data_IF_059095160360
#
_entry.id   IF_059095160360
#
_cell.length_a   1.000
_cell.length_b   1.000
_cell.length_c   1.000
_cell.angle_alpha   90.00
_cell.angle_beta   90.00
_cell.angle_gamma   90.00
#
_symmetry.space_group_name_H-M   'P 1'
#
loop_
_entity.id
_entity.type
_entity.pdbx_description
1 polymer ?
#
# COMPACT_ATOMS: atom_id res chain seq x y z
N UNK A 1 -70.36 13.18 45.21
CA UNK A 1 -69.04 12.34 44.92
C UNK A 1 -67.74 13.90 44.79
N UNK A 2 -67.36 14.87 45.19
CA UNK A 2 -66.36 14.98 45.89
C UNK A 2 -64.70 15.03 45.13
N UNK A 3 -64.68 16.67 44.75
CA UNK A 3 -63.56 17.08 44.70
C UNK A 3 -61.89 16.26 44.09
N UNK A 4 -60.88 17.14 44.43
CA UNK A 4 -60.03 17.80 43.38
C UNK A 4 -59.16 18.05 42.44
N UNK A 5 -58.86 18.87 41.97
CA UNK A 5 -57.43 19.62 41.42
C UNK A 5 -56.22 19.53 42.86
N UNK A 6 -55.08 20.15 42.40
CA UNK A 6 -53.87 19.47 41.60
C UNK A 6 -52.81 19.35 42.59
N UNK A 7 -51.29 19.01 41.59
CA UNK A 7 -50.08 19.68 42.38
C UNK A 7 -49.00 19.13 41.73
N UNK A 8 -48.34 20.54 40.85
CA UNK A 8 -47.28 20.65 40.59
C UNK A 8 -46.64 20.18 41.58
N UNK A 9 -45.37 19.73 41.12
CA UNK A 9 -44.19 19.42 41.39
C UNK A 9 -42.73 20.16 40.75
N UNK A 10 -42.28 21.19 41.23
CA UNK A 10 -40.71 21.97 40.50
C UNK A 10 -39.62 21.13 41.43
N UNK A 11 -38.80 20.43 40.63
CA UNK A 11 -37.79 19.52 41.06
C UNK A 11 -36.28 20.49 40.45
N UNK A 12 -36.23 21.50 41.31
CA UNK A 12 -34.85 22.14 41.18
C UNK A 12 -33.67 20.47 41.16
N UNK A 13 -32.49 20.58 39.85
CA UNK A 13 -31.36 20.21 40.27
C UNK A 13 -30.41 21.16 39.12
N UNK A 14 -29.97 21.66 40.89
CA UNK A 14 -29.12 21.77 41.02
C UNK A 14 -27.90 21.40 40.53
N UNK A 15 -27.34 21.24 38.97
CA UNK A 15 -26.04 20.64 38.29
C UNK A 15 -24.93 21.13 38.75
N UNK A 16 -24.11 21.40 39.46
CA UNK A 16 -22.96 21.86 39.80
C UNK A 16 -21.73 21.59 38.95
N UNK A 17 -21.40 22.80 38.16
CA UNK A 17 -20.56 22.89 37.36
C UNK A 17 -19.10 22.37 38.19
N UNK A 18 -18.66 21.12 37.59
CA UNK A 18 -17.15 20.92 37.69
C UNK A 18 -16.29 21.14 36.47
N UNK A 19 -14.81 21.94 37.24
CA UNK A 19 -13.80 22.42 36.31
C UNK A 19 -13.37 21.61 35.24
N UNK A 20 -13.29 21.31 33.94
CA UNK A 20 -12.45 20.44 33.22
C UNK A 20 -11.04 20.07 33.08
N UNK A 21 -10.62 19.09 33.76
CA UNK A 21 -9.25 18.53 33.62
C UNK A 21 -8.10 19.50 32.43
N UNK A 22 -7.46 20.18 32.62
CA UNK A 22 -6.35 20.96 31.93
C UNK A 22 -5.78 19.52 31.69
N UNK A 23 -5.76 19.01 30.41
CA UNK A 23 -4.59 18.32 30.19
C UNK A 23 -3.72 18.81 29.81
N UNK A 24 -2.37 18.65 30.52
CA UNK A 24 -1.55 19.10 30.22
C UNK A 24 -0.75 18.07 28.73
N UNK A 25 -0.73 18.35 27.90
CA UNK A 25 0.05 18.19 26.83
C UNK A 25 1.38 18.05 26.90
N UNK A 26 1.84 16.76 27.46
CA UNK A 26 3.41 16.65 27.54
C UNK A 26 3.28 16.33 25.60
N UNK A 27 5.02 16.52 25.22
CA UNK A 27 5.31 16.25 23.72
C UNK A 27 5.44 14.55 23.71
N UNK A 28 4.22 14.69 22.87
CA UNK A 28 4.01 13.38 22.16
C UNK A 28 5.12 13.08 21.27
N UNK A 29 5.55 11.73 21.85
CA UNK A 29 6.91 11.62 20.86
C UNK A 29 6.45 11.03 19.09
N UNK A 30 7.06 11.74 18.82
CA UNK A 30 6.59 11.43 17.20
C UNK A 30 6.23 10.46 16.42
N UNK A 31 5.20 10.24 15.82
CA UNK A 31 4.73 8.60 15.55
C UNK A 31 5.97 8.19 14.67
N UNK A 32 5.56 6.93 15.45
CA UNK A 32 6.68 5.82 14.39
C UNK A 32 6.38 6.09 12.84
N UNK A 33 7.57 6.13 12.13
CA UNK A 33 7.25 6.26 10.80
C UNK A 33 7.33 4.76 10.21
N UNK A 34 6.25 4.06 9.37
CA UNK A 34 6.53 3.22 8.62
C UNK A 34 7.28 3.38 7.48
N UNK A 35 7.79 2.22 7.13
CA UNK A 35 8.83 1.82 5.86
C UNK A 35 8.43 0.44 5.36
N UNK A 36 8.13 0.24 4.28
CA UNK A 36 8.18 -1.09 3.84
C UNK A 36 9.26 -1.60 2.91
N UNK A 37 10.13 -2.59 2.86
CA UNK A 37 10.79 -3.24 2.31
C UNK A 37 12.36 -3.16 3.47
N UNK A 38 12.13 -2.88 4.57
CA UNK A 38 12.94 -2.36 5.53
C UNK A 38 13.91 -3.82 5.71
N UNK A 39 13.95 -4.75 5.51
CA UNK A 39 14.84 -6.23 5.72
C UNK A 39 15.57 -5.96 4.24
N UNK A 40 15.46 -6.24 3.05
CA UNK A 40 15.82 -6.06 2.01
C UNK A 40 16.60 -5.13 1.94
N UNK A 41 16.11 -3.75 1.88
CA UNK A 41 17.13 -2.53 2.36
C UNK A 41 18.37 -2.75 2.93
N UNK A 42 18.17 -3.64 3.98
CA UNK A 42 19.08 -4.04 4.89
C UNK A 42 20.31 -4.80 4.94
N UNK A 43 19.67 -5.85 3.67
CA UNK A 43 20.39 -6.94 2.94
C UNK A 43 21.31 -6.67 1.79
N UNK A 44 21.01 -5.86 0.83
CA UNK A 44 21.41 -5.18 0.30
C UNK A 44 22.70 -4.19 0.70
N UNK A 45 22.43 -2.81 1.60
CA UNK A 45 23.30 -2.15 2.40
C UNK A 45 24.78 -3.07 2.67
N UNK A 46 23.94 -4.14 3.41
CA UNK A 46 25.25 -5.01 3.33
C UNK A 46 25.89 -5.66 2.16
N UNK A 47 25.66 -6.40 1.15
CA UNK A 47 25.79 -6.96 0.17
C UNK A 47 26.84 -6.08 0.31
N UNK A 48 26.41 -4.77 -0.26
CA UNK A 48 27.49 -3.24 -0.92
C UNK A 48 28.71 -3.47 -0.39
N UNK A 49 28.68 -3.85 1.00
CA UNK A 49 29.70 -3.15 1.87
C UNK A 49 30.51 -4.71 2.18
N UNK A 50 30.43 -5.60 1.83
CA UNK A 50 30.64 -6.70 1.79
C UNK A 50 31.49 -7.20 0.69
N UNK A 51 31.18 -6.89 -0.43
CA UNK A 51 31.48 -7.04 -1.86
C UNK A 51 33.26 -6.33 -2.23
N UNK A 52 33.81 -6.25 -1.16
CA UNK A 52 35.50 -5.43 -0.69
C UNK A 52 36.63 -6.58 -1.10
N UNK A 53 36.88 -7.46 -2.18
CA UNK A 53 37.85 -6.66 -2.73
C UNK A 53 38.36 -6.43 -4.43
N UNK A 54 38.68 -5.22 -4.44
CA UNK A 54 38.97 -4.88 -6.21
C UNK A 54 38.17 -4.29 -7.11
N UNK A 55 37.07 -3.74 -6.71
CA UNK A 55 35.97 -2.62 -7.32
C UNK A 55 36.17 -1.31 -6.58
N UNK A 56 36.28 -0.77 -7.71
CA UNK A 56 36.68 0.84 -8.03
C UNK A 56 35.75 1.48 -7.21
N UNK A 57 36.33 2.35 -6.09
CA UNK A 57 35.41 3.53 -4.93
C UNK A 57 34.59 3.84 -5.66
N UNK A 58 34.45 4.57 -6.45
CA UNK A 58 33.34 5.32 -6.98
C UNK A 58 31.89 4.49 -7.15
N UNK A 59 32.30 2.71 -7.70
CA UNK A 59 30.93 2.18 -8.08
C UNK A 59 30.10 1.71 -6.87
N UNK A 60 30.92 1.86 -5.73
CA UNK A 60 30.35 1.22 -4.18
C UNK A 60 29.46 2.57 -3.81
N UNK A 61 29.83 3.62 -4.04
CA UNK A 61 29.53 5.10 -3.12
C UNK A 61 27.69 5.60 -4.16
N UNK A 62 27.50 5.40 -5.05
CA UNK A 62 26.42 5.21 -5.78
C UNK A 62 25.44 4.60 -5.63
N UNK A 63 25.28 3.12 -5.18
CA UNK A 63 24.41 2.26 -4.74
C UNK A 63 23.62 2.72 -3.13
N UNK A 64 24.86 2.99 -2.13
CA UNK A 64 24.71 3.38 -0.89
C UNK A 64 24.29 4.60 -0.66
N UNK A 65 24.21 5.38 -1.81
CA UNK A 65 23.15 6.58 -1.71
C UNK A 65 22.04 6.74 -2.22
N UNK A 66 22.03 5.55 -2.97
CA UNK A 66 20.68 5.42 -3.60
C UNK A 66 19.69 4.96 -2.31
N UNK A 67 19.87 3.70 -1.93
CA UNK A 67 19.54 3.20 -0.86
C UNK A 67 19.52 3.81 0.67
N UNK A 68 19.98 4.76 0.82
CA UNK A 68 19.91 5.93 1.72
C UNK A 68 18.74 6.63 1.37
N UNK A 69 18.41 7.45 -0.02
CA UNK A 69 17.70 8.28 -0.65
C UNK A 69 16.53 7.68 -0.36
N UNK A 70 16.54 6.40 -0.60
CA UNK A 70 15.21 4.95 -0.82
C UNK A 70 14.28 5.56 0.79
N UNK A 71 15.66 5.36 1.73
CA UNK A 71 14.96 4.91 3.03
C UNK A 71 14.40 6.13 3.70
N UNK A 72 14.65 7.45 3.19
CA UNK A 72 14.42 8.56 3.52
C UNK A 72 13.20 9.47 2.75
N UNK A 73 12.82 8.74 1.30
CA UNK A 73 12.14 9.19 0.72
C UNK A 73 10.70 8.22 0.90
N UNK A 74 11.14 7.05 0.93
CA UNK A 74 9.77 6.01 1.79
C UNK A 74 9.76 5.72 2.85
N UNK A 75 9.86 6.40 4.00
CA UNK A 75 9.66 6.61 5.98
C UNK A 75 8.12 7.47 5.21
N UNK A 76 7.04 6.75 5.15
CA UNK A 76 6.07 7.52 5.65
C UNK A 76 5.10 7.73 7.00
N UNK A 77 4.76 8.54 7.46
CA UNK A 77 3.41 8.62 8.40
C UNK A 77 2.26 8.06 8.29
N UNK A 78 1.56 7.43 6.77
CA UNK A 78 0.59 7.15 6.68
C UNK A 78 1.11 5.94 5.61
N UNK A 79 0.23 4.82 6.55
CA UNK A 79 0.35 3.17 5.79
C UNK A 79 -0.28 3.63 4.49
N UNK A 80 -0.90 4.10 4.16
CA UNK A 80 -1.77 4.35 2.57
C UNK A 80 -0.58 4.62 2.16
N UNK A 81 -0.15 5.74 2.33
CA UNK A 81 1.32 6.28 1.37
C UNK A 81 2.60 5.35 1.31
N UNK A 82 2.81 4.56 2.49
CA UNK A 82 3.43 3.59 2.63
C UNK A 82 3.23 2.46 1.66
N UNK A 83 1.94 2.53 1.33
CA UNK A 83 1.65 1.06 0.39
C UNK A 83 1.90 1.63 -0.90
N UNK A 84 1.63 2.43 -1.34
CA UNK A 84 1.01 2.99 -2.64
C UNK A 84 2.91 3.09 -2.97
N UNK A 85 3.36 3.83 -2.31
CA UNK A 85 5.36 3.71 -2.57
C UNK A 85 5.65 2.07 -3.13
N UNK A 86 5.05 1.28 -2.07
CA UNK A 86 6.03 -0.10 -1.67
C UNK A 86 6.10 -0.76 -3.30
N UNK A 87 5.57 -0.50 -4.12
CA UNK A 87 5.57 -1.13 -5.89
C UNK A 87 6.82 -0.50 -6.42
N UNK A 88 7.01 0.86 -6.57
CA UNK A 88 8.10 1.30 -7.02
C UNK A 88 9.10 1.43 -6.51
N UNK A 89 9.54 1.17 -5.01
CA UNK A 89 10.42 0.62 -3.87
C UNK A 89 11.02 -0.53 -4.22
N UNK A 90 10.31 -1.65 -4.64
CA UNK A 90 10.23 -3.09 -4.76
C UNK A 90 11.10 -3.20 -6.20
N UNK A 91 10.91 -2.64 -7.35
CA UNK A 91 11.00 -2.45 -8.38
C UNK A 91 12.16 -2.09 -8.71
N UNK A 92 12.43 -0.96 -7.98
CA UNK A 92 13.95 -0.49 -8.38
C UNK A 92 15.02 -1.41 -6.86
N UNK A 93 14.35 -1.82 -5.99
CA UNK A 93 15.47 -2.22 -5.08
C UNK A 93 15.94 -3.63 -5.44
N UNK A 94 14.91 -4.22 -7.12
CA UNK A 94 14.66 -5.49 -7.50
C UNK A 94 16.18 -5.75 -8.67
N UNK A 95 16.10 -4.31 -9.35
CA UNK A 95 16.78 -3.28 -10.40
C UNK A 95 18.12 -3.70 -9.77
N UNK A 96 18.36 -3.03 -8.57
CA UNK A 96 19.36 -3.22 -8.00
C UNK A 96 20.25 -4.37 -7.39
N UNK A 97 19.47 -5.14 -7.40
CA UNK A 97 19.94 -6.08 -6.60
C UNK A 97 20.48 -7.11 -7.87
N UNK A 98 19.77 -6.94 -9.24
CA UNK A 98 19.58 -7.84 -10.27
C UNK A 98 21.65 -6.80 -10.61
N UNK A 99 21.53 -5.56 -10.99
CA UNK A 99 22.96 -5.02 -10.86
C UNK A 99 23.81 -5.76 -9.98
N UNK A 100 23.94 -5.70 -8.85
CA UNK A 100 24.32 -6.32 -7.94
C UNK A 100 24.91 -7.70 -8.19
N UNK A 101 23.93 -8.50 -9.40
CA UNK A 101 24.47 -10.09 -9.63
C UNK A 101 24.01 -11.39 -8.37
N UNK A 102 22.74 -10.13 -7.51
CA UNK A 102 22.17 -10.93 -5.87
C UNK A 102 21.06 -11.82 -6.92
N UNK A 103 20.42 -11.93 -8.02
CA UNK A 103 19.36 -12.94 -8.45
C UNK A 103 18.97 -13.77 -7.97
N UNK A 104 20.49 -14.55 -8.29
CA UNK A 104 19.95 -16.37 -7.16
C UNK A 104 20.24 -16.08 -5.78
N UNK A 105 20.94 -15.60 -4.91
CA UNK A 105 20.71 -14.98 -3.60
C UNK A 105 19.51 -15.91 -3.11
N UNK A 106 20.02 -17.04 -1.84
CA UNK A 106 18.59 -17.56 -1.10
C UNK A 106 18.76 -16.16 0.36
N UNK A 107 19.46 -15.22 0.45
CA UNK A 107 19.13 -14.15 1.54
C UNK A 107 18.44 -13.25 0.68
N UNK A 108 18.49 -12.65 -0.48
CA UNK A 108 17.67 -11.70 -1.20
C UNK A 108 16.23 -12.16 -1.16
N UNK A 109 16.33 -13.49 -1.43
CA UNK A 109 14.82 -14.19 -1.22
C UNK A 109 14.08 -14.30 -0.32
N UNK A 110 14.96 -14.79 1.10
CA UNK A 110 14.54 -14.20 2.49
C UNK A 110 14.07 -12.98 2.77
N UNK A 111 14.66 -12.03 2.70
CA UNK A 111 15.05 -10.69 2.71
C UNK A 111 13.61 -10.36 2.11
N UNK A 112 13.31 -10.45 1.22
CA UNK A 112 12.26 -10.09 0.17
C UNK A 112 10.78 -10.49 1.22
N UNK A 113 10.79 -12.22 1.10
CA UNK A 113 9.49 -12.91 2.00
C UNK A 113 9.33 -12.12 3.31
N UNK A 114 10.91 -11.65 3.97
CA UNK A 114 9.93 -10.88 5.29
C UNK A 114 9.34 -10.15 4.59
N UNK A 115 9.69 -8.93 4.18
CA UNK A 115 8.86 -7.49 3.49
C UNK A 115 7.83 -7.50 2.89
N UNK A 116 7.68 -8.59 1.96
CA UNK A 116 6.00 -9.04 1.85
C UNK A 116 5.17 -9.40 2.62
N UNK A 117 5.93 -10.22 4.03
CA UNK A 117 4.57 -10.53 5.00
C UNK A 117 4.19 -9.29 5.58
N UNK A 118 5.07 -8.07 5.80
CA UNK A 118 4.54 -6.47 6.55
C UNK A 118 3.89 -5.92 5.33
N UNK A 119 4.55 -6.08 4.24
CA UNK A 119 3.01 -5.35 2.96
C UNK A 119 1.59 -5.99 3.24
N UNK A 120 1.92 -7.11 3.32
CA UNK A 120 0.82 -7.88 3.66
C UNK A 120 -0.11 -7.57 4.64
N UNK A 121 0.57 -7.24 5.88
CA UNK A 121 0.25 -6.83 6.89
C UNK A 121 -0.46 -5.50 6.92
N UNK A 122 0.44 -4.54 6.59
CA UNK A 122 -0.53 -3.04 6.12
C UNK A 122 -1.50 -3.16 5.17
N UNK A 123 -1.35 -3.74 4.52
CA UNK A 123 -2.50 -3.92 3.36
C UNK A 123 -3.97 -4.06 4.08
N UNK A 124 -4.02 -6.03 5.07
CA UNK A 124 -5.01 -5.91 5.74
C UNK A 124 -5.19 -4.95 7.09
N UNK A 125 -4.04 -4.17 7.23
CA UNK A 125 -4.83 -3.36 8.50
C UNK A 125 -5.55 -1.78 7.98
N UNK A 126 -4.88 -1.60 6.19
CA UNK A 126 -6.23 -0.66 5.86
C UNK A 126 -7.75 -1.90 5.67
N UNK A 127 -7.49 -2.78 5.32
CA UNK A 127 -9.02 -3.17 5.22
C UNK A 127 -10.02 -3.37 6.53
N UNK A 128 -8.92 -3.46 7.75
CA UNK A 128 -9.94 -3.56 8.94
C UNK A 128 -9.94 -2.13 9.38
N UNK A 129 -9.26 -1.05 8.96
CA UNK A 129 -9.52 0.09 9.13
C UNK A 129 -10.29 1.28 8.74
N UNK A 130 -11.54 1.70 9.28
CA UNK A 130 -12.83 2.53 8.59
C UNK A 130 -12.20 3.58 7.89
N UNK A 131 -10.73 4.73 8.76
CA UNK A 131 -10.59 5.79 8.53
C UNK A 131 -9.55 5.47 7.48
N UNK A 132 -8.29 4.51 7.54
CA UNK A 132 -7.48 3.81 6.21
C UNK A 132 -8.16 4.06 4.93
N UNK A 133 -9.42 2.95 4.99
CA UNK A 133 -10.01 2.17 3.85
C UNK A 133 -10.70 4.02 3.87
N UNK A 134 -11.34 4.52 4.36
CA UNK A 134 -11.56 6.07 3.78
C UNK A 134 -10.54 6.59 2.70
N UNK A 135 -9.37 6.99 3.41
CA UNK A 135 -8.32 7.54 2.55
C UNK A 135 -7.96 6.78 1.81
N UNK A 136 -7.78 5.44 1.57
CA UNK A 136 -7.45 5.06 0.43
C UNK A 136 -8.52 5.47 -0.83
N UNK A 137 -10.05 5.65 -0.52
CA UNK A 137 -11.00 6.08 -1.22
C UNK A 137 -11.22 7.69 -2.11
N UNK A 138 -10.23 8.61 -0.91
CA UNK A 138 -9.42 9.53 -1.22
C UNK A 138 -8.28 9.81 -2.57
N UNK A 139 -7.90 8.55 -2.51
CA UNK A 139 -6.62 8.74 -3.67
C UNK A 139 -7.16 9.06 -4.67
N UNK A 140 -6.19 9.99 -5.20
CA UNK A 140 -6.53 10.58 -6.65
C UNK A 140 -4.98 9.96 -7.82
N UNK A 141 -5.07 10.48 -8.91
CA UNK A 141 -4.39 10.34 -10.04
C UNK A 141 -3.19 8.83 -10.35
N UNK A 142 -1.81 9.36 -9.62
CA UNK A 142 -1.52 8.28 -9.66
C UNK A 142 -1.17 7.41 -8.49
N UNK A 143 -1.17 8.41 -7.07
CA UNK A 143 -1.22 7.00 -6.39
C UNK A 143 -2.25 6.62 -5.90
N UNK A 144 -3.56 6.57 -6.32
CA UNK A 144 -4.72 5.70 -6.50
C UNK A 144 -4.80 4.93 -7.60
N UNK A 145 -3.64 4.52 -9.11
CA UNK A 145 -3.42 3.47 -9.73
C UNK A 145 -2.46 2.69 -8.93
N UNK A 146 -1.42 4.14 -8.27
CA UNK A 146 -0.09 2.81 -7.52
C UNK A 146 -0.77 1.25 -6.34
N UNK A 147 -1.97 2.49 -6.00
CA UNK A 147 -2.60 1.31 -4.48
C UNK A 147 -3.82 0.51 -5.45
N UNK A 148 -3.77 0.60 -6.57
CA UNK A 148 -4.81 -0.49 -7.04
C UNK A 148 -3.49 -1.66 -7.77
N UNK A 149 -2.32 -0.91 -8.60
CA UNK A 149 -1.72 -1.83 -9.00
C UNK A 149 -0.66 -2.84 -7.83
N UNK A 150 -0.61 -1.81 -6.62
CA UNK A 150 0.01 -3.01 -5.35
C UNK A 150 -0.71 -3.78 -4.76
N UNK A 151 -2.27 -3.93 -4.56
CA UNK A 151 -3.39 -4.52 -4.45
C UNK A 151 -3.22 -5.80 -5.27
N UNK A 152 -3.47 -5.75 -6.48
CA UNK A 152 -3.64 -6.56 -7.59
C UNK A 152 -2.67 -7.29 -7.68
N UNK A 153 -0.80 -7.16 -7.67
CA UNK A 153 -0.10 -7.93 -7.81
C UNK A 153 0.22 -8.37 -6.38
N UNK A 154 -0.50 -8.09 -5.19
CA UNK A 154 -0.82 -8.87 -3.98
C UNK A 154 -1.35 -10.01 -4.19
N UNK A 155 -2.69 -9.73 -5.31
CA UNK A 155 -3.29 -10.78 -5.50
C UNK A 155 -2.59 -11.94 -6.34
N UNK A 156 -1.77 -11.36 -7.77
CA UNK A 156 -1.39 -12.37 -8.23
C UNK A 156 -0.10 -12.63 -8.15
N UNK A 157 0.17 -12.94 -6.73
CA UNK A 157 1.21 -13.28 -6.22
C UNK A 157 0.90 -14.33 -5.37
N UNK A 158 -0.58 -14.49 -4.81
CA UNK A 158 -0.90 -15.22 -4.03
C UNK A 158 -0.28 -14.59 -2.82
N UNK A 159 -0.17 -13.74 -2.27
CA UNK A 159 0.45 -13.19 -0.94
C UNK A 159 -1.13 -13.03 0.04
N UNK A 160 -2.25 -12.44 -0.53
CA UNK A 160 -3.63 -12.72 -0.42
C UNK A 160 -4.54 -13.89 0.13
N UNK A 161 -4.32 -14.92 0.24
CA UNK A 161 -4.77 -16.11 -0.10
C UNK A 161 -5.93 -16.22 1.10
N UNK A 162 -5.84 -15.91 2.18
CA UNK A 162 -6.89 -16.03 2.94
C UNK A 162 -8.35 -15.17 2.29
N UNK A 163 -9.06 -16.40 1.94
CA UNK A 163 -10.55 -15.89 1.07
C UNK A 163 -11.16 -14.26 1.74
N UNK A 164 -11.16 -14.43 2.89
CA UNK A 164 -11.63 -13.06 4.46
C UNK A 164 -11.03 -11.99 2.98
N UNK A 165 -9.70 -11.99 3.17
CA UNK A 165 -8.43 -11.12 1.98
C UNK A 165 -8.85 -10.81 1.12
N UNK A 166 -8.65 -11.56 -0.02
CA UNK A 166 -8.40 -11.46 -1.44
C UNK A 166 -10.34 -10.95 -1.55
N UNK A 167 -11.41 -11.24 -0.98
CA UNK A 167 -12.44 -10.68 -1.13
C UNK A 167 -12.77 -9.26 -0.68
N UNK A 168 -12.21 -8.80 0.81
CA UNK A 168 -11.68 -7.56 0.93
C UNK A 168 -11.13 -6.59 -0.27
N UNK A 169 -9.59 -7.30 -1.12
CA UNK A 169 -8.83 -6.84 -1.91
C UNK A 169 -10.04 -6.48 -3.02
N UNK A 170 -10.54 -7.12 -3.57
CA UNK A 170 -11.73 -6.96 -4.55
C UNK A 170 -12.18 -5.95 -4.42
N UNK A 171 -13.13 -6.19 -2.96
CA UNK A 171 -14.07 -4.74 -2.64
C UNK A 171 -13.64 -3.27 -2.77
N UNK A 172 -12.06 -3.54 -2.15
CA UNK A 172 -11.64 -2.21 -2.38
C UNK A 172 -11.06 -1.52 -3.72
N UNK A 173 -10.19 -2.96 -4.57
CA UNK A 173 -10.25 -2.50 -5.88
C UNK A 173 -11.46 -1.90 -6.72
N UNK A 174 -12.71 -2.64 -6.38
CA UNK A 174 -13.99 -2.16 -7.32
C UNK A 174 -14.37 -0.46 -6.85
N UNK A 175 -14.09 -0.27 -5.16
CA UNK A 175 -14.46 1.08 -5.01
C UNK A 175 -13.98 1.95 -5.56
N UNK A 176 -12.39 1.74 -5.29
CA UNK A 176 -11.61 2.81 -5.49
C UNK A 176 -11.21 2.99 -7.54
N UNK A 177 -11.97 2.19 -7.69
CA UNK A 177 -11.97 1.91 -9.29
C UNK A 177 -13.06 2.84 -9.99
N UNK A 178 -13.76 2.86 -9.20
CA UNK A 178 -15.88 3.29 -9.37
C UNK A 178 -15.18 4.51 -9.14
N UNK A 179 -14.54 5.21 -7.94
CA UNK A 179 -13.85 6.65 -7.55
C UNK A 179 -13.34 7.43 -8.26
N UNK A 180 -11.96 6.63 -9.18
CA UNK A 180 -10.93 7.26 -10.14
C UNK A 180 -11.27 6.73 -11.43
N UNK A 181 -12.30 6.08 -11.51
CA UNK A 181 -12.55 5.87 -13.37
C UNK A 181 -10.76 5.04 -13.65
N UNK A 182 -10.18 4.27 -12.49
CA UNK A 182 -8.89 3.22 -12.73
C UNK A 182 -9.36 1.91 -12.56
N UNK A 183 -8.43 1.39 -13.66
CA UNK A 183 -8.42 -0.05 -13.15
C UNK A 183 -7.04 -0.43 -13.16
N UNK A 184 -6.49 -1.82 -12.19
CA UNK A 184 -5.32 -1.75 -12.10
C UNK A 184 -4.76 -2.33 -13.70
N UNK A 185 -3.26 -1.86 -13.61
CA UNK A 185 -2.57 -1.94 -14.51
C UNK A 185 -2.26 -3.17 -15.53
N UNK A 186 -2.33 -4.29 -14.50
CA UNK A 186 -1.96 -5.62 -14.80
C UNK A 186 -3.05 -6.56 -15.47
N UNK A 187 -4.19 -5.61 -15.53
CA UNK A 187 -5.81 -5.70 -16.52
C UNK A 187 -5.56 -6.11 -17.63
N UNK A 188 -4.40 -4.81 -18.23
CA UNK A 188 -4.62 -4.36 -19.49
C UNK A 188 -3.25 -4.99 -20.16
N UNK A 189 -3.34 -5.72 -21.55
CA UNK A 189 -2.72 -6.28 -22.00
C UNK A 189 -1.75 -5.03 -22.82
N UNK A 190 -0.98 -4.65 -22.94
CA UNK A 190 0.17 -4.35 -23.76
C UNK A 190 1.33 -4.99 -24.79
N UNK A 191 1.76 -4.18 -25.43
CA UNK A 191 2.45 -4.93 -26.52
C UNK A 191 1.60 -5.83 -27.51
N UNK A 192 0.19 -5.61 -27.59
CA UNK A 192 -0.35 -6.28 -28.90
C UNK A 192 -1.09 -4.87 -29.30
N UNK A 193 -0.73 -5.01 -30.64
CA UNK A 193 -1.73 -4.56 -31.85
C UNK A 193 -2.48 -5.23 -32.42
N UNK A 194 -3.29 -4.40 -32.69
CA UNK A 194 -4.43 -5.03 -34.01
C UNK A 194 -4.12 -4.87 -35.42
N UNK A 195 -4.18 -5.92 -35.77
CA UNK A 195 -3.29 -6.03 -37.36
C UNK A 195 -5.05 -5.51 -38.68
N UNK A 196 -6.10 -5.08 -37.94
CA UNK A 196 -7.30 -4.55 -38.75
C UNK A 196 -8.42 -3.97 -37.98
N UNK A 197 -9.07 -3.12 -38.13
CA UNK A 197 -10.24 -2.67 -37.67
C UNK A 197 -11.20 -3.58 -37.32
N UNK A 198 -11.57 -4.75 -38.34
CA UNK A 198 -12.84 -5.60 -38.36
C UNK A 198 -11.99 -6.61 -37.18
N UNK A 199 -13.13 -7.75 -37.03
CA UNK A 199 -12.94 -8.77 -36.44
C UNK A 199 -12.84 -9.81 -37.20
N UNK A 200 -11.93 -10.79 -37.46
CA UNK A 200 -12.11 -11.97 -38.07
C UNK A 200 -13.08 -13.03 -38.21
N UNK A 201 -13.75 -12.83 -37.23
CA UNK A 201 -14.74 -14.09 -36.25
C UNK A 201 -15.42 -12.94 -35.54
N UNK A 202 -16.89 -12.96 -35.48
CA UNK A 202 -18.03 -12.36 -34.74
C UNK A 202 -19.17 -13.16 -34.23
N UNK A 203 -19.31 -13.42 -33.23
CA UNK A 203 -20.22 -14.21 -32.43
C UNK A 203 -21.19 -13.47 -31.61
N UNK A 204 -22.24 -14.30 -30.77
CA UNK A 204 -23.51 -13.03 -30.17
C UNK A 204 -22.72 -13.38 -28.83
N UNK A 205 -21.19 -13.83 -28.50
CA UNK A 205 -20.99 -13.69 -27.27
C UNK A 205 -19.36 -12.86 -27.26
N UNK A 206 -19.05 -12.31 -28.53
CA UNK A 206 -17.65 -11.69 -28.49
C UNK A 206 -16.96 -12.02 -30.02
N UNK A 207 -16.09 -11.14 -30.35
CA UNK A 207 -15.79 -10.89 -31.59
C UNK A 207 -13.93 -10.74 -31.59
N UNK A 208 -13.37 -12.09 -32.45
CA UNK A 208 -12.34 -12.68 -32.48
C UNK A 208 -11.25 -11.07 -33.63
N UNK A 209 -10.08 -10.98 -32.87
CA UNK A 209 -9.20 -9.59 -33.47
C UNK A 209 -8.14 -10.71 -34.13
N UNK A 210 -7.44 -10.43 -35.23
CA UNK A 210 -6.11 -10.73 -35.44
C UNK A 210 -5.16 -9.78 -34.35
N UNK A 211 -4.01 -10.23 -33.96
CA UNK A 211 -3.29 -9.28 -33.27
C UNK A 211 -1.76 -9.49 -34.09
N UNK A 212 -0.83 -8.55 -33.61
CA UNK A 212 0.39 -8.96 -33.16
C UNK A 212 1.16 -8.77 -32.20
N UNK A 213 2.02 -8.94 -31.32
CA UNK A 213 2.66 -8.44 -30.74
C UNK A 213 4.54 -8.29 -31.01
#
# INVERSE_FOLDING_TARGET
MSSPSPLSTSLDARQTTAPAPTESTGPQAPPPKILIYQTLISFLKAACSARVPGRNRNQIAQPQRVLDGYLVSMSSESVVDAVTKSLECRRTLLELASELGLTGDPDLRHSLRADEGSLVTHITTIFDSKPAENDVLNLEGDSAQCFLDVIQDALDRGLLMAQQHAQKAHRIIRKLSEACDKLPSSLFITGVSARGEYPTFGGGFGNVYRASY
#
